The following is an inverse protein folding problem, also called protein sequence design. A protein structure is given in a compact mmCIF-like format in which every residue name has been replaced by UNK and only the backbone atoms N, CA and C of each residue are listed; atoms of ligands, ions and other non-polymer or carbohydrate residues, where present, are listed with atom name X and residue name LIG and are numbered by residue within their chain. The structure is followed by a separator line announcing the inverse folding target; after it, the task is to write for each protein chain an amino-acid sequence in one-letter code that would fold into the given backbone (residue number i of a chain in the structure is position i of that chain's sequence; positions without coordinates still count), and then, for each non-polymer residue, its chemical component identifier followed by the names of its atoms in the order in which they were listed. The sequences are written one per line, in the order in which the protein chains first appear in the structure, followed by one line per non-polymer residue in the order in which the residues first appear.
data_IF_789835459143
#
_entry.id   IF_789835459143
#
_cell.length_a   1.000
_cell.length_b   1.000
_cell.length_c   1.000
_cell.angle_alpha   90.00
_cell.angle_beta   90.00
_cell.angle_gamma   90.00
#
_symmetry.space_group_name_H-M   'P 1'
#
loop_
_entity.id
_entity.type
_entity.pdbx_description
1 polymer ?
#
# COMPACT_ATOMS: atom_id res chain seq x y z
N UNK A 1 39.02 54.74 -3.20
CA UNK A 1 37.53 54.39 -3.67
C UNK A 1 38.67 52.85 -4.40
N UNK A 2 38.71 52.22 -4.40
CA UNK A 2 39.06 50.98 -5.09
C UNK A 2 37.95 50.18 -5.85
N UNK A 3 38.46 50.91 -7.29
CA UNK A 3 37.45 50.57 -8.50
C UNK A 3 37.24 48.80 -8.50
N UNK A 4 35.38 47.93 -8.16
CA UNK A 4 35.14 46.66 -8.29
C UNK A 4 35.94 46.95 -9.84
N UNK A 5 36.73 45.78 -10.01
CA UNK A 5 36.94 45.08 -11.05
C UNK A 5 35.92 44.14 -11.31
N UNK A 6 34.88 43.73 -12.52
CA UNK A 6 34.27 42.75 -13.02
C UNK A 6 34.51 42.36 -14.40
N UNK A 7 34.69 41.05 -14.35
CA UNK A 7 35.49 39.90 -15.62
C UNK A 7 33.57 39.55 -15.95
N UNK A 8 34.27 39.47 -17.68
CA UNK A 8 33.13 38.03 -18.22
C UNK A 8 34.49 36.85 -18.29
N UNK A 9 33.62 35.66 -18.31
CA UNK A 9 34.42 34.66 -18.11
C UNK A 9 35.50 34.09 -18.96
N UNK A 10 35.89 34.63 -20.56
CA UNK A 10 36.46 35.21 -21.02
C UNK A 10 38.32 35.91 -20.42
N UNK A 11 37.59 37.11 -20.15
CA UNK A 11 38.34 37.92 -19.67
C UNK A 11 39.38 37.58 -18.42
N UNK A 12 38.05 36.75 -17.22
CA UNK A 12 38.72 36.11 -15.99
C UNK A 12 39.60 35.15 -16.21
N UNK A 13 39.08 34.31 -16.52
CA UNK A 13 40.21 33.08 -17.34
C UNK A 13 41.72 33.58 -18.18
N UNK A 14 41.34 34.88 -18.51
CA UNK A 14 43.17 35.43 -18.99
C UNK A 14 43.76 35.94 -17.89
N UNK A 15 42.95 36.45 -16.83
CA UNK A 15 43.41 37.50 -15.83
C UNK A 15 44.15 36.23 -14.89
N UNK A 16 43.12 35.10 -14.70
CA UNK A 16 43.67 33.90 -13.97
C UNK A 16 44.66 33.39 -14.07
N UNK A 17 45.43 33.29 -15.46
CA UNK A 17 46.19 32.69 -16.33
C UNK A 17 47.55 33.69 -15.89
N UNK A 18 47.28 34.81 -15.89
CA UNK A 18 48.04 35.82 -15.31
C UNK A 18 48.98 35.49 -14.12
N UNK A 19 48.27 35.58 -13.07
CA UNK A 19 48.42 35.47 -11.94
C UNK A 19 48.61 33.95 -11.56
N UNK A 20 48.40 32.93 -12.41
CA UNK A 20 48.91 31.64 -12.20
C UNK A 20 50.22 30.95 -13.17
N UNK A 21 50.97 32.36 -13.93
CA UNK A 21 52.01 32.21 -14.49
C UNK A 21 51.96 31.03 -16.22
N UNK A 22 50.85 31.59 -16.68
CA UNK A 22 50.10 30.74 -18.02
C UNK A 22 49.94 29.42 -17.64
N UNK A 23 49.48 29.02 -16.85
CA UNK A 23 49.19 27.76 -16.45
C UNK A 23 48.04 27.29 -18.02
N UNK A 24 47.85 26.36 -17.98
CA UNK A 24 46.82 25.57 -19.62
C UNK A 24 45.93 25.31 -18.60
N UNK A 25 44.63 26.47 -18.60
CA UNK A 25 43.51 26.40 -18.18
C UNK A 25 42.14 26.96 -19.16
N UNK A 26 41.22 25.92 -19.32
CA UNK A 26 40.29 26.08 -20.34
C UNK A 26 39.22 26.89 -19.88
N UNK A 27 38.42 27.44 -20.50
CA UNK A 27 37.00 28.76 -19.85
C UNK A 27 36.27 27.62 -19.25
N UNK A 28 35.91 26.42 -20.25
CA UNK A 28 35.19 25.60 -19.46
C UNK A 28 35.65 25.41 -18.26
N UNK A 29 36.83 24.48 -17.86
CA UNK A 29 37.23 24.30 -16.46
C UNK A 29 36.91 25.21 -15.50
N UNK A 30 36.98 26.72 -15.99
CA UNK A 30 36.70 27.33 -14.31
C UNK A 30 35.50 27.59 -14.82
N UNK A 31 34.06 27.50 -16.11
CA UNK A 31 33.04 27.76 -15.76
C UNK A 31 32.59 26.36 -14.79
N UNK A 32 32.94 25.36 -15.15
CA UNK A 32 32.18 23.81 -14.22
C UNK A 32 32.81 24.42 -12.78
N UNK A 33 33.65 24.54 -12.15
CA UNK A 33 33.64 24.90 -11.00
C UNK A 33 32.85 26.40 -10.38
N UNK A 34 32.77 27.04 -10.86
CA UNK A 34 31.30 27.57 -10.24
C UNK A 34 29.97 27.21 -10.57
N UNK A 35 30.15 26.65 -11.79
CA UNK A 35 28.60 25.89 -11.82
C UNK A 35 29.06 25.39 -10.75
N UNK A 36 29.79 24.46 -10.30
CA UNK A 36 29.20 23.62 -9.20
C UNK A 36 29.28 24.32 -7.56
N UNK A 37 29.75 25.23 -7.83
CA UNK A 37 29.43 25.90 -6.69
C UNK A 37 28.29 26.40 -6.38
N UNK A 38 27.41 27.30 -7.66
CA UNK A 38 26.09 27.70 -7.71
C UNK A 38 25.19 26.95 -6.88
N UNK A 39 25.21 24.83 -7.94
CA UNK A 39 24.69 24.47 -7.96
C UNK A 39 24.53 23.20 -6.39
N UNK A 40 25.69 23.52 -5.65
CA UNK A 40 25.48 23.03 -4.24
C UNK A 40 25.31 24.28 -3.21
N UNK A 41 24.61 25.41 -3.76
CA UNK A 41 24.43 26.44 -3.20
C UNK A 41 25.30 27.45 -1.99
N UNK A 42 26.67 27.23 -2.49
CA UNK A 42 27.81 27.69 -1.71
C UNK A 42 28.09 28.61 -2.30
N UNK A 43 28.19 28.96 -3.20
CA UNK A 43 28.76 30.88 -3.42
C UNK A 43 27.66 30.83 -5.44
N UNK A 44 27.14 32.55 -5.07
CA UNK A 44 26.69 32.76 -6.09
C UNK A 44 27.23 33.84 -6.76
N UNK A 45 27.44 33.47 -8.19
CA UNK A 45 28.17 33.98 -9.38
C UNK A 45 27.15 35.58 -9.54
N UNK A 46 27.64 36.69 -9.76
CA UNK A 46 27.22 38.07 -9.82
C UNK A 46 26.65 38.19 -11.22
N UNK A 47 25.49 38.65 -12.03
CA UNK A 47 25.11 39.09 -13.34
C UNK A 47 24.55 40.61 -13.62
N UNK A 48 25.02 40.69 -14.43
CA UNK A 48 24.80 42.36 -14.84
C UNK A 48 23.26 42.29 -14.89
N UNK A 49 22.52 43.42 -14.33
CA UNK A 49 21.25 43.41 -14.25
C UNK A 49 20.47 43.77 -16.14
N UNK A 50 20.70 44.24 -16.49
CA UNK A 50 20.03 44.30 -18.54
C UNK A 50 20.53 42.97 -18.82
N UNK A 51 21.59 42.22 -18.75
CA UNK A 51 21.57 41.11 -19.73
C UNK A 51 21.54 39.64 -19.26
N UNK A 52 21.58 39.96 -17.62
CA UNK A 52 21.59 38.58 -16.91
C UNK A 52 22.93 38.07 -16.96
N UNK A 53 23.92 38.42 -17.73
CA UNK A 53 25.47 37.44 -18.00
C UNK A 53 26.08 37.54 -16.79
N UNK A 54 27.01 36.37 -16.50
CA UNK A 54 27.44 36.07 -15.62
C UNK A 54 28.47 36.95 -15.25
N UNK A 55 29.00 37.62 -14.55
CA UNK A 55 30.41 38.57 -13.91
C UNK A 55 30.63 38.31 -12.74
N UNK A 56 32.18 37.62 -12.99
CA UNK A 56 33.53 37.48 -11.74
C UNK A 56 33.75 38.80 -11.52
N UNK A 57 34.43 38.67 -9.78
CA UNK A 57 34.96 39.80 -9.06
C UNK A 57 36.44 39.51 -8.53
N UNK A 58 37.09 40.07 -8.14
CA UNK A 58 38.25 39.60 -7.00
C UNK A 58 37.85 38.30 -6.23
N UNK A 59 36.87 38.88 -5.51
CA UNK A 59 36.75 37.22 -4.41
C UNK A 59 36.51 35.97 -5.30
N UNK A 60 35.81 35.81 -6.51
CA UNK A 60 35.35 34.63 -7.52
C UNK A 60 37.32 34.32 -8.19
N UNK A 61 37.90 35.61 -7.76
CA UNK A 61 39.04 35.62 -8.51
C UNK A 61 40.68 34.69 -7.40
N UNK A 62 40.38 34.88 -6.24
CA UNK A 62 40.69 34.28 -5.07
C UNK A 62 40.08 32.81 -4.73
N UNK A 63 38.83 32.38 -5.21
CA UNK A 63 38.72 31.45 -5.11
C UNK A 63 38.82 30.20 -6.46
N UNK A 64 38.67 30.99 -7.46
CA UNK A 64 39.65 30.10 -8.43
C UNK A 64 40.75 30.09 -8.79
N UNK A 65 41.68 30.66 -7.85
CA UNK A 65 43.26 30.23 -7.69
C UNK A 65 43.37 29.22 -6.64
N UNK A 66 42.56 29.27 -5.47
CA UNK A 66 42.83 28.19 -4.55
C UNK A 66 41.94 27.31 -4.62
N UNK A 67 41.23 26.68 -6.11
CA UNK A 67 40.58 25.49 -6.66
C UNK A 67 41.89 25.01 -7.44
N UNK A 68 42.19 25.77 -7.94
CA UNK A 68 43.38 25.78 -8.74
C UNK A 68 44.43 24.88 -8.10
N UNK A 69 44.85 25.47 -7.34
CA UNK A 69 45.68 25.41 -6.29
C UNK A 69 45.95 23.58 -5.47
N UNK A 70 44.72 23.63 -4.71
CA UNK A 70 44.46 22.65 -4.09
C UNK A 70 44.01 21.24 -5.75
N UNK A 71 43.91 21.58 -6.68
CA UNK A 71 43.65 20.58 -7.31
C UNK A 71 45.36 19.88 -8.48
N UNK A 72 46.53 20.63 -8.18
CA UNK A 72 47.57 20.25 -8.00
C UNK A 72 47.76 19.36 -6.89
N UNK A 73 47.43 19.76 -5.81
CA UNK A 73 47.56 18.61 -4.91
C UNK A 73 46.73 17.32 -4.47
N UNK A 74 45.63 17.42 -6.01
CA UNK A 74 45.22 16.11 -5.92
C UNK A 74 43.93 16.12 -5.09
N UNK A 75 43.82 17.24 -4.54
CA UNK A 75 42.72 16.96 -3.62
C UNK A 75 40.69 16.90 -4.53
N UNK A 76 40.31 15.80 -4.30
CA UNK A 76 38.59 15.86 -4.95
C UNK A 76 37.91 17.13 -4.99
N UNK A 77 37.38 17.77 -6.26
CA UNK A 77 36.73 18.99 -6.52
C UNK A 77 35.77 19.02 -5.18
N UNK A 78 34.72 17.84 -4.37
CA UNK A 78 34.10 18.12 -4.07
C UNK A 78 34.37 18.61 -2.21
N UNK A 79 35.33 18.44 -1.93
CA UNK A 79 36.16 18.23 -0.82
C UNK A 79 37.00 19.67 -0.33
N UNK A 80 37.25 19.85 -2.21
CA UNK A 80 37.61 21.80 -2.02
C UNK A 80 36.41 22.41 -1.72
N UNK A 81 35.04 21.97 -2.32
CA UNK A 81 33.80 23.00 -2.46
C UNK A 81 33.34 23.23 -0.75
N UNK A 82 33.40 21.97 0.05
CA UNK A 82 32.85 22.24 1.09
C UNK A 82 34.25 22.65 1.88
N UNK A 83 35.38 22.36 1.95
CA UNK A 83 36.01 23.60 2.96
C UNK A 83 36.88 24.74 2.39
N UNK A 84 35.94 25.49 1.14
CA UNK A 84 35.60 27.11 0.76
C UNK A 84 35.48 27.56 1.72
N UNK A 85 33.97 27.25 2.69
CA UNK A 85 33.60 28.29 3.52
C UNK A 85 34.39 28.40 4.98
N UNK A 86 35.72 27.78 4.94
CA UNK A 86 36.41 28.06 5.70
C UNK A 86 37.77 28.86 5.94
N UNK A 87 38.00 29.10 4.22
CA UNK A 87 39.06 29.82 3.44
C UNK A 87 38.04 31.59 3.26
N UNK A 88 36.92 31.48 2.47
CA UNK A 88 36.20 33.07 2.20
C UNK A 88 35.56 32.43 2.87
N UNK A 89 34.67 34.37 2.81
CA UNK A 89 33.40 34.85 2.37
C UNK A 89 32.47 34.24 1.79
N UNK A 90 32.05 33.31 1.17
CA UNK A 90 31.19 32.85 0.20
C UNK A 90 30.32 33.88 0.01
N UNK A 91 29.63 34.12 -1.03
CA UNK A 91 28.35 35.34 -1.56
C UNK A 91 27.20 34.49 -1.50
N UNK A 92 26.61 34.87 -0.55
CA UNK A 92 25.31 34.48 -0.19
C UNK A 92 24.26 34.52 -1.89
N UNK A 93 23.21 33.83 -1.92
CA UNK A 93 22.53 33.68 -3.04
C UNK A 93 21.34 35.02 -2.73
N UNK A 94 20.70 35.89 -3.66
CA UNK A 94 20.27 36.53 -3.84
C UNK A 94 18.87 36.03 -2.82
N UNK A 95 18.32 36.14 -2.09
CA UNK A 95 17.08 36.23 -1.25
C UNK A 95 16.52 36.72 -2.37
N UNK A 96 15.34 36.20 -2.85
CA UNK A 96 13.98 36.43 -3.51
C UNK A 96 13.34 37.43 -2.87
N UNK A 97 13.75 38.69 -3.05
CA UNK A 97 12.69 39.86 -2.85
C UNK A 97 12.05 39.97 -3.71
N UNK A 98 10.50 39.05 -3.22
CA UNK A 98 9.38 39.42 -4.39
C UNK A 98 9.84 40.55 -4.46
N UNK A 99 9.74 40.83 -5.93
CA UNK A 99 9.21 42.13 -6.33
C UNK A 99 7.75 42.23 -5.49
N UNK A 100 7.47 43.53 -5.12
CA UNK A 100 6.16 44.24 -4.92
C UNK A 100 5.21 43.96 -6.26
N UNK A 101 4.77 42.35 -5.66
CA UNK A 101 3.64 42.47 -7.37
C UNK A 101 2.77 43.55 -7.22
N UNK A 102 2.28 44.40 -8.28
CA UNK A 102 1.13 45.31 -8.27
C UNK A 102 0.39 45.32 -8.06
N UNK A 103 0.46 46.01 -6.57
CA UNK A 103 -0.91 46.16 -5.89
C UNK A 103 -1.83 45.01 -5.60
N UNK A 104 -1.80 43.91 -5.31
CA UNK A 104 -2.58 42.93 -5.49
C UNK A 104 -4.22 43.11 -3.77
N UNK A 105 -4.83 43.94 -4.30
CA UNK A 105 -5.38 44.16 -3.68
C UNK A 105 -6.52 42.42 -3.71
N UNK A 106 -6.59 42.23 -4.27
CA UNK A 106 -7.25 40.81 -5.15
C UNK A 106 -6.45 39.28 -4.53
N UNK A 107 -5.12 39.45 -4.17
CA UNK A 107 -5.03 38.08 -3.48
C UNK A 107 -5.89 37.69 -2.55
N UNK A 108 -5.93 38.30 -1.84
CA UNK A 108 -6.45 37.74 -0.38
C UNK A 108 -8.25 37.42 -0.51
N UNK A 109 -9.04 38.41 -1.40
CA UNK A 109 -10.26 38.08 -2.27
C UNK A 109 -9.92 36.36 -3.04
N UNK A 110 -9.61 36.50 -3.62
CA UNK A 110 -9.01 34.92 -4.60
C UNK A 110 -8.46 34.06 -3.80
N UNK A 111 -7.82 33.91 -2.75
CA UNK A 111 -7.52 33.25 -1.97
C UNK A 111 -8.48 32.26 -1.37
N UNK A 112 -9.16 33.62 -0.74
CA UNK A 112 -10.68 33.21 -0.07
C UNK A 112 -11.36 32.55 -1.15
N UNK A 113 -11.57 32.96 -2.21
CA UNK A 113 -12.79 32.31 -3.33
C UNK A 113 -12.27 30.86 -3.75
N UNK A 114 -10.89 30.69 -3.71
CA UNK A 114 -10.42 29.82 -4.13
C UNK A 114 -10.23 28.41 -3.05
N UNK A 115 -10.09 28.86 -1.51
CA UNK A 115 -10.13 28.11 -0.60
C UNK A 115 -11.72 27.83 -0.13
N UNK A 116 -12.56 28.34 -0.36
CA UNK A 116 -14.39 28.32 -0.59
C UNK A 116 -14.81 27.18 -1.61
N UNK A 117 -13.75 27.46 -2.79
CA UNK A 117 -14.35 26.63 -4.08
C UNK A 117 -13.56 25.43 -3.97
N UNK A 118 -12.51 25.19 -3.14
CA UNK A 118 -11.94 23.68 -2.57
C UNK A 118 -13.23 23.43 -1.73
N UNK A 119 -12.99 24.17 -0.85
CA UNK A 119 -14.17 23.48 0.40
C UNK A 119 -15.64 22.66 -0.55
N UNK A 120 -15.95 24.04 -1.02
CA UNK A 120 -17.26 23.33 -1.45
C UNK A 120 -17.05 22.01 -2.53
N UNK A 121 -16.15 22.05 -2.96
CA UNK A 121 -16.06 20.60 -3.86
C UNK A 121 -15.01 19.90 -3.61
N UNK A 122 -14.55 19.85 -2.09
CA UNK A 122 -14.14 18.53 -1.70
C UNK A 122 -15.61 18.39 -0.49
N UNK A 123 -16.64 19.18 -0.25
CA UNK A 123 -17.87 18.69 0.23
C UNK A 123 -18.64 18.17 -0.73
N UNK A 124 -18.64 18.56 -2.00
CA UNK A 124 -19.37 17.53 -2.90
C UNK A 124 -18.87 16.52 -3.16
N UNK A 125 -17.78 16.17 -3.48
CA UNK A 125 -17.01 14.87 -3.64
C UNK A 125 -16.79 14.04 -2.42
N UNK A 126 -16.73 14.46 -0.97
CA UNK A 126 -17.35 13.66 0.29
C UNK A 126 -18.69 12.86 -0.03
N UNK A 127 -19.71 14.00 -0.22
CA UNK A 127 -21.08 13.67 -0.27
C UNK A 127 -21.46 12.79 -1.13
N UNK A 128 -20.62 13.00 -2.29
CA UNK A 128 -20.84 11.95 -3.49
C UNK A 128 -20.05 10.91 -3.47
N UNK A 129 -19.14 10.57 -2.66
CA UNK A 129 -18.22 9.57 -1.76
C UNK A 129 -18.77 8.63 -1.38
N UNK A 130 -20.19 9.28 0.31
CA UNK A 130 -20.60 8.68 1.16
C UNK A 130 -21.86 8.06 0.03
N UNK A 131 -22.20 9.07 -0.39
CA UNK A 131 -23.77 8.08 -1.24
C UNK A 131 -23.19 6.63 -1.80
N UNK A 132 -22.06 6.57 -2.94
CA UNK A 132 -21.46 5.43 -3.66
C UNK A 132 -20.96 4.47 -2.71
N UNK A 133 -20.85 4.94 -1.43
CA UNK A 133 -20.46 3.81 -0.36
C UNK A 133 -21.86 3.47 0.41
N UNK A 134 -22.69 3.95 0.35
CA UNK A 134 -24.21 3.73 1.18
C UNK A 134 -25.05 2.96 -0.16
N UNK A 135 -24.81 3.20 -1.39
CA UNK A 135 -24.86 2.28 -2.59
C UNK A 135 -24.80 0.74 -2.85
N UNK A 136 -23.62 0.98 -2.44
CA UNK A 136 -22.44 -0.26 -2.89
C UNK A 136 -23.07 -0.70 -1.45
N UNK A 137 -23.28 -0.64 -0.32
CA UNK A 137 -23.40 -1.17 0.93
C UNK A 137 -24.99 -1.74 0.86
N UNK A 138 -25.85 -1.08 0.42
CA UNK A 138 -27.13 -1.29 -0.21
C UNK A 138 -27.09 -2.44 -1.28
N UNK A 139 -26.26 -2.67 -1.76
CA UNK A 139 -26.07 -3.88 -2.91
C UNK A 139 -25.99 -5.09 -2.39
N UNK A 140 -24.79 -4.59 -1.51
CA UNK A 140 -24.48 -5.97 -0.49
C UNK A 140 -25.40 -6.61 0.22
N UNK A 141 -26.12 -5.83 0.93
CA UNK A 141 -27.25 -5.97 1.53
C UNK A 141 -28.23 -6.82 0.70
N UNK A 142 -28.65 -6.40 -0.38
CA UNK A 142 -29.84 -7.03 -1.01
C UNK A 142 -28.96 -7.94 -2.28
N UNK A 143 -27.72 -8.27 -1.89
CA UNK A 143 -26.85 -9.43 -2.37
C UNK A 143 -27.21 -10.76 -1.60
N UNK A 144 -26.98 -10.52 -0.08
CA UNK A 144 -27.13 -11.31 0.53
C UNK A 144 -28.68 -12.20 0.56
N UNK A 145 -28.60 -13.81 0.71
CA UNK A 145 -29.60 -14.72 0.59
C UNK A 145 -30.18 -14.30 2.09
N UNK A 146 -31.45 -13.65 1.83
CA UNK A 146 -32.49 -13.79 3.21
C UNK A 146 -32.70 -14.74 3.90
N UNK A 147 -32.46 -14.49 5.54
CA UNK A 147 -32.39 -15.74 5.99
C UNK A 147 -33.89 -16.04 6.20
N UNK A 148 -33.64 -18.02 6.29
CA UNK A 148 -35.28 -18.46 5.87
C UNK A 148 -36.34 -17.98 7.17
N UNK A 149 -37.33 -17.56 6.34
CA UNK A 149 -38.62 -17.84 6.72
C UNK A 149 -38.96 -18.47 8.06
N UNK A 150 -39.86 -18.43 9.22
CA UNK A 150 -40.05 -19.07 10.19
C UNK A 150 -40.98 -20.37 9.65
N UNK A 151 -41.46 -19.91 8.71
CA UNK A 151 -42.09 -21.46 8.17
C UNK A 151 -40.95 -22.40 7.79
N UNK A 152 -39.94 -21.16 6.66
CA UNK A 152 -39.36 -22.02 5.75
C UNK A 152 -38.63 -23.02 6.62
N UNK A 153 -37.99 -22.42 7.95
CA UNK A 153 -37.41 -23.18 9.00
C UNK A 153 -37.61 -24.31 9.60
N UNK A 154 -39.69 -23.84 9.54
CA UNK A 154 -40.31 -25.08 10.30
C UNK A 154 -40.26 -26.14 9.34
N UNK A 155 -40.44 -26.07 7.92
CA UNK A 155 -40.40 -26.94 6.88
C UNK A 155 -39.32 -27.62 6.82
N UNK A 156 -38.02 -27.13 7.19
CA UNK A 156 -36.97 -27.27 6.88
C UNK A 156 -36.46 -28.64 7.97
N UNK A 157 -36.83 -28.15 9.23
CA UNK A 157 -36.84 -29.29 10.01
C UNK A 157 -37.92 -30.61 10.30
N UNK A 158 -39.05 -30.00 9.52
CA UNK A 158 -40.26 -31.24 9.37
C UNK A 158 -40.08 -31.94 8.11
N UNK A 159 -39.27 -31.38 7.11
CA UNK A 159 -38.42 -32.23 6.21
C UNK A 159 -36.91 -33.31 6.81
N UNK A 160 -36.22 -32.76 7.81
CA UNK A 160 -35.57 -33.48 8.25
C UNK A 160 -35.88 -34.28 9.25
N UNK A 161 -36.88 -34.22 10.19
CA UNK A 161 -37.96 -35.14 10.83
C UNK A 161 -38.17 -36.51 9.80
N UNK A 162 -38.88 -36.08 8.85
CA UNK A 162 -39.64 -37.09 8.25
C UNK A 162 -38.73 -38.24 7.60
N UNK A 163 -37.21 -37.71 7.28
CA UNK A 163 -36.08 -37.94 6.58
C UNK A 163 -35.56 -39.00 7.47
N UNK A 164 -35.39 -38.51 8.76
CA UNK A 164 -35.04 -39.55 9.90
C UNK A 164 -35.58 -40.42 10.30
N UNK A 165 -37.22 -40.25 9.99
CA UNK A 165 -37.84 -41.39 10.60
C UNK A 165 -37.82 -42.89 9.39
N UNK A 166 -37.92 -41.90 8.48
CA UNK A 166 -38.03 -42.74 6.94
C UNK A 166 -36.69 -44.21 7.05
N UNK A 167 -35.26 -43.20 7.25
CA UNK A 167 -34.33 -43.91 7.28
C UNK A 167 -34.08 -44.93 8.25
N UNK A 168 -34.65 -44.67 9.80
CA UNK A 168 -34.65 -45.46 11.10
C UNK A 168 -35.60 -46.85 10.54
N UNK A 169 -36.76 -46.56 9.87
CA UNK A 169 -37.91 -47.46 9.88
C UNK A 169 -37.39 -48.36 8.47
N UNK A 170 -36.51 -47.64 7.46
CA UNK A 170 -35.36 -48.91 6.41
C UNK A 170 -34.56 -49.38 7.28
N UNK A 171 -34.07 -49.08 8.13
CA UNK A 171 -32.93 -49.96 8.49
C UNK A 171 -33.37 -50.57 9.92
N UNK A 172 -34.66 -50.50 10.30
CA UNK A 172 -35.00 -51.50 11.65
C UNK A 172 -35.69 -52.75 10.50
N UNK A 173 -36.57 -53.01 9.25
CA UNK A 173 -36.89 -53.20 8.55
C UNK A 173 -35.70 -54.40 7.83
N UNK A 174 -34.44 -53.73 7.32
CA UNK A 174 -33.37 -54.29 7.06
C UNK A 174 -32.57 -55.44 8.34
N UNK A 175 -32.34 -54.62 9.45
CA UNK A 175 -31.80 -55.31 10.43
C UNK A 175 -32.88 -56.38 11.38
N UNK A 176 -34.15 -56.17 10.78
CA UNK A 176 -34.98 -57.41 11.00
C UNK A 176 -35.13 -58.42 10.31
N UNK A 177 -34.85 -58.19 8.97
CA UNK A 177 -34.69 -59.44 7.73
C UNK A 177 -33.04 -60.31 8.71
N UNK A 178 -31.96 -58.84 8.71
CA UNK A 178 -30.78 -59.57 8.76
C UNK A 178 -30.87 -60.72 9.71
N UNK A 179 -31.89 -60.11 10.84
CA UNK A 179 -31.81 -60.92 12.53
C UNK A 179 -32.22 -62.16 12.21
N UNK A 180 -33.42 -62.05 10.89
CA UNK A 180 -34.69 -63.60 11.50
C UNK A 180 -33.39 -64.54 10.15
N UNK A 181 -31.93 -64.02 9.53
CA UNK A 181 -31.13 -65.00 8.62
C UNK A 181 -30.26 -65.31 9.51
N UNK A 182 -30.05 -64.91 10.62
CA UNK A 182 -29.02 -65.60 11.63
C UNK A 182 -29.21 -67.20 12.53
N UNK A 183 -28.00 -67.97 12.04
CA UNK A 183 -28.08 -69.13 12.91
C UNK A 183 -29.00 -69.17 14.18
N UNK A 184 -29.89 -70.48 14.30
CA UNK A 184 -30.60 -70.60 15.28
C UNK A 184 -30.24 -70.45 16.42
N UNK A 185 -28.90 -71.02 17.15
CA UNK A 185 -28.22 -70.87 18.15
C UNK A 185 -27.96 -69.41 18.62
N UNK A 186 -27.49 -68.08 17.89
CA UNK A 186 -27.16 -67.02 17.78
C UNK A 186 -28.79 -66.66 18.03
N UNK A 187 -29.84 -66.90 17.72
CA UNK A 187 -31.18 -65.95 17.71
C UNK A 187 -31.87 -66.79 19.11
N UNK A 188 -32.03 -67.89 19.63
CA UNK A 188 -32.65 -68.42 20.75
C UNK A 188 -31.82 -69.03 21.80
N UNK A 189 -32.65 -68.65 22.86
CA UNK A 189 -31.84 -69.37 24.22
C UNK A 189 -32.99 -69.93 24.80
N UNK A 190 -32.16 -71.00 25.83
CA UNK A 190 -32.38 -72.52 26.00
C UNK A 190 -33.39 -71.77 27.38
N UNK A 191 -34.62 -71.59 27.20
CA UNK A 191 -35.78 -71.91 28.10
C UNK A 191 -36.62 -73.19 29.24
N UNK A 192 -35.42 -73.75 29.03
CA UNK A 192 -35.74 -75.30 29.76
C UNK A 192 -34.64 -76.47 29.51
N UNK A 193 -35.31 -77.48 30.06
CA UNK A 193 -34.70 -78.99 29.31
C UNK A 193 -34.36 -79.36 27.62
N UNK A 194 -35.43 -78.92 27.08
CA UNK A 194 -35.66 -78.94 25.88
C UNK A 194 -36.35 -78.10 24.80
N UNK A 195 -36.74 -76.78 25.79
CA UNK A 195 -37.32 -75.60 24.68
C UNK A 195 -36.25 -74.31 24.57
N UNK A 196 -36.15 -74.35 23.37
CA UNK A 196 -35.83 -72.92 22.83
C UNK A 196 -36.80 -71.92 22.84
N UNK A 197 -36.76 -70.33 23.24
CA UNK A 197 -37.13 -69.45 22.33
C UNK A 197 -36.94 -68.03 21.85
N UNK A 198 -37.11 -67.71 21.63
CA UNK A 198 -36.46 -66.10 20.85
C UNK A 198 -35.95 -65.36 22.08
N UNK A 199 -34.37 -64.97 21.75
CA UNK A 199 -34.21 -64.22 22.66
C UNK A 199 -34.27 -62.66 22.18
N UNK A 200 -35.60 -62.26 23.02
CA UNK A 200 -35.70 -60.59 22.61
C UNK A 200 -35.16 -60.13 23.28
N UNK A 201 -34.13 -59.71 23.86
CA UNK A 201 -32.89 -58.81 24.50
C UNK A 201 -32.06 -58.86 23.20
N UNK A 202 -31.41 -60.26 22.97
CA UNK A 202 -30.65 -59.76 21.87
C UNK A 202 -30.66 -59.24 20.55
N UNK A 203 -32.17 -59.32 20.21
CA UNK A 203 -33.01 -59.45 19.50
C UNK A 203 -33.03 -57.67 19.41
N UNK A 204 -33.26 -57.00 19.77
CA UNK A 204 -33.64 -55.30 19.92
C UNK A 204 -32.10 -54.96 20.28
N UNK A 205 -31.21 -55.67 20.82
CA UNK A 205 -29.92 -55.33 20.64
C UNK A 205 -28.90 -55.33 19.78
N UNK A 206 -29.48 -56.02 18.88
CA UNK A 206 -29.14 -56.42 17.43
C UNK A 206 -29.92 -55.49 16.14
N UNK A 207 -30.09 -55.17 16.47
CA UNK A 207 -31.02 -53.99 15.80
C UNK A 207 -31.21 -53.08 15.86
N UNK A 208 -30.60 -52.44 17.26
CA UNK A 208 -30.26 -51.53 17.47
C UNK A 208 -28.85 -50.48 17.15
N UNK A 209 -27.93 -51.54 17.31
CA UNK A 209 -26.81 -51.72 17.00
C UNK A 209 -26.57 -51.61 15.41
N UNK A 210 -27.50 -52.43 14.74
CA UNK A 210 -27.18 -52.40 13.50
C UNK A 210 -27.51 -51.19 13.05
N UNK A 211 -28.80 -50.35 13.30
CA UNK A 211 -29.28 -48.93 13.22
C UNK A 211 -28.03 -48.19 13.25
N UNK A 212 -27.67 -48.09 14.65
CA UNK A 212 -26.63 -46.95 15.05
C UNK A 212 -25.42 -47.07 14.48
N UNK A 213 -24.85 -48.12 14.06
CA UNK A 213 -23.79 -48.64 12.68
C UNK A 213 -24.25 -47.82 11.11
N UNK A 214 -25.31 -47.44 10.76
CA UNK A 214 -25.81 -47.77 9.55
C UNK A 214 -26.39 -46.39 9.96
N UNK A 215 -26.90 -45.97 10.14
CA UNK A 215 -27.91 -44.60 10.25
C UNK A 215 -27.14 -43.71 9.76
N UNK A 216 -25.92 -43.08 9.87
CA UNK A 216 -24.53 -42.07 9.46
C UNK A 216 -24.79 -42.20 7.90
N UNK A 217 -24.24 -43.19 7.64
CA UNK A 217 -24.51 -43.39 6.41
C UNK A 217 -25.29 -43.28 5.14
N UNK A 218 -25.97 -44.36 6.15
CA UNK A 218 -27.85 -43.62 5.27
C UNK A 218 -28.64 -42.38 4.97
N UNK A 219 -27.86 -41.70 5.96
CA UNK A 219 -28.84 -40.20 6.54
C UNK A 219 -27.59 -39.34 5.28
N UNK A 220 -26.37 -39.48 5.41
CA UNK A 220 -25.35 -38.64 4.82
C UNK A 220 -25.73 -39.35 2.76
N UNK A 221 -26.10 -40.71 2.50
CA UNK A 221 -26.50 -41.20 0.85
C UNK A 221 -27.73 -40.24 0.54
N UNK A 222 -28.52 -40.23 1.71
CA UNK A 222 -29.98 -39.77 1.37
C UNK A 222 -29.97 -37.96 1.29
N UNK A 223 -29.07 -37.85 2.29
CA UNK A 223 -28.84 -36.14 2.31
C UNK A 223 -28.25 -35.51 0.94
N UNK A 224 -27.39 -36.31 0.08
CA UNK A 224 -26.46 -36.17 -0.19
C UNK A 224 -26.73 -36.29 -2.13
N UNK A 225 -28.14 -36.92 -1.83
CA UNK A 225 -29.14 -37.32 -3.24
C UNK A 225 -29.84 -36.72 -3.91
N UNK A 226 -30.04 -35.74 -2.71
CA UNK A 226 -31.05 -34.42 -3.17
C UNK A 226 -30.70 -33.40 -3.67
N UNK A 227 -29.29 -33.40 -3.92
CA UNK A 227 -28.65 -32.06 -4.92
C UNK A 227 -28.35 -32.48 -6.58
#
# INVERSE_FOLDING_TARGET
MSEETFWKISDFVETLKTHLNNQNIHINTVDGWFKRLEKERLHYINRTLETNEKVYDELDLKIAMFIKKRREDKWALSAISNDLSNFFELRPFPVKKEKPAPYVDNMETLKKQITEEVKKTFEEMATAKVEELKSQYEQLLNGLPKPPSIEERKNQSFQAMVIQRKIESSLEEEANQAWSNLPEDQRLKRVGFFRKDIDLEKKDKFVRDYINENFVDRLKKEMELDK
#
